data_IF_707506400105
#
_entry.id   IF_707506400105
#
_cell.length_a   1.000
_cell.length_b   1.000
_cell.length_c   1.000
_cell.angle_alpha   90.00
_cell.angle_beta   90.00
_cell.angle_gamma   90.00
#
_symmetry.space_group_name_H-M   'P 1'
#
loop_
_entity.id
_entity.type
_entity.pdbx_description
1 polymer ?
#
# COMPACT_ATOMS: atom_id res chain seq x y z
N UNK A 1 6.41 -6.27 -0.36
CA UNK A 1 5.84 -5.92 -1.43
C UNK A 1 4.85 -5.00 -0.87
N UNK A 2 4.78 -4.15 -2.32
CA UNK A 2 4.28 -2.52 -2.28
C UNK A 2 2.99 -2.60 -2.87
N UNK A 3 1.93 -3.60 -3.13
CA UNK A 3 0.67 -4.02 -3.37
C UNK A 3 0.43 -3.94 -4.72
N UNK A 4 1.05 -4.16 -5.55
CA UNK A 4 1.41 -4.51 -7.07
C UNK A 4 0.66 -5.67 -7.16
N UNK A 5 -0.19 -5.90 -8.11
CA UNK A 5 -1.28 -7.01 -8.12
C UNK A 5 -0.72 -8.37 -9.11
N UNK A 6 0.46 -8.15 -9.95
CA UNK A 6 1.48 -9.21 -10.41
C UNK A 6 1.82 -10.02 -9.25
N UNK A 7 2.36 -9.66 -8.24
CA UNK A 7 2.81 -10.58 -6.96
C UNK A 7 1.85 -11.48 -6.85
N UNK A 8 0.77 -11.44 -6.38
CA UNK A 8 -0.25 -12.13 -6.12
C UNK A 8 -0.48 -13.03 -6.84
N UNK A 9 -0.13 -13.51 -8.10
CA UNK A 9 -0.28 -14.45 -9.32
C UNK A 9 1.07 -14.91 -8.75
N UNK A 10 2.09 -14.50 -7.93
CA UNK A 10 3.52 -15.72 -8.05
C UNK A 10 3.21 -16.19 -6.30
N UNK A 11 2.51 -15.82 -5.33
CA UNK A 11 2.12 -16.34 -4.03
C UNK A 11 0.95 -17.23 -4.64
N UNK A 12 0.51 -17.59 -5.73
CA UNK A 12 -0.90 -18.62 -5.84
C UNK A 12 -0.01 -19.80 -6.98
N UNK A 13 0.44 -20.83 -6.14
CA UNK A 13 1.10 -22.11 -6.44
C UNK A 13 -0.43 -22.88 -7.70
N UNK A 14 -0.29 -21.94 -8.31
CA UNK A 14 -1.60 -22.69 -9.85
C UNK A 14 -0.77 -22.96 -10.42
N UNK A 15 0.60 -23.17 -10.95
CA UNK A 15 1.64 -24.06 -11.02
C UNK A 15 2.64 -25.32 -10.57
N UNK A 16 1.50 -25.96 -9.84
CA UNK A 16 2.32 -27.53 -9.11
C UNK A 16 3.73 -27.19 -8.30
N UNK A 17 4.69 -25.68 -8.62
CA UNK A 17 5.36 -25.31 -7.49
C UNK A 17 4.74 -25.00 -6.10
N UNK A 18 5.54 -24.98 -4.78
CA UNK A 18 5.27 -24.92 -3.79
C UNK A 18 5.01 -23.00 -4.20
N UNK A 19 4.37 -21.94 -3.81
CA UNK A 19 4.05 -20.74 -4.44
C UNK A 19 5.14 -19.95 -3.38
N UNK A 20 5.47 -18.84 -3.81
CA UNK A 20 6.60 -18.06 -3.08
C UNK A 20 5.78 -17.40 -2.11
N UNK A 21 6.76 -17.25 -0.64
CA UNK A 21 6.83 -16.40 0.35
C UNK A 21 6.81 -15.05 0.01
N UNK A 22 5.43 -14.24 0.27
CA UNK A 22 5.95 -12.79 -0.16
C UNK A 22 6.15 -12.27 1.18
N UNK A 23 7.60 -11.56 0.99
CA UNK A 23 8.10 -10.54 2.20
C UNK A 23 7.01 -8.93 2.13
N UNK A 24 6.12 -8.45 3.35
CA UNK A 24 5.89 -7.00 3.34
C UNK A 24 7.23 -6.35 3.38
N UNK A 25 6.87 -4.30 2.83
CA UNK A 25 7.56 -3.49 2.69
C UNK A 25 7.68 -2.86 4.09
N UNK A 26 8.30 -3.06 4.63
CA UNK A 26 8.22 -1.63 6.11
C UNK A 26 8.24 -0.17 5.85
N UNK A 27 8.87 0.37 4.75
CA UNK A 27 8.73 1.62 4.29
C UNK A 27 6.99 1.74 3.55
N UNK A 28 6.86 0.86 2.64
CA UNK A 28 5.41 0.75 2.64
C UNK A 28 4.13 0.70 3.59
N UNK A 29 4.33 0.32 4.33
CA UNK A 29 3.51 0.15 5.59
C UNK A 29 3.29 1.54 6.54
N UNK A 30 4.53 1.78 6.85
CA UNK A 30 5.01 2.86 7.61
C UNK A 30 4.26 4.47 6.64
N UNK A 31 4.18 4.29 5.63
CA UNK A 31 3.67 5.68 4.66
C UNK A 31 2.03 5.95 5.35
N UNK A 32 1.53 4.71 5.07
CA UNK A 32 0.28 4.68 5.68
C UNK A 32 -0.40 5.22 7.21
N UNK A 33 0.46 4.51 8.23
CA UNK A 33 0.51 5.30 9.17
C UNK A 33 0.75 6.68 9.32
N UNK A 34 1.88 7.39 8.14
CA UNK A 34 2.42 8.67 8.45
C UNK A 34 1.21 9.38 8.08
N UNK A 35 0.58 8.79 7.33
CA UNK A 35 -0.16 9.79 6.43
C UNK A 35 -1.74 9.92 7.32
N UNK A 36 -1.93 9.12 8.27
CA UNK A 36 -3.21 8.95 9.33
C UNK A 36 -2.38 9.74 10.81
N UNK A 37 -1.12 9.62 10.73
CA UNK A 37 -0.53 10.21 12.45
C UNK A 37 -0.51 11.93 11.89
N UNK A 38 -0.12 12.42 10.54
CA UNK A 38 -0.30 13.78 10.17
C UNK A 38 -1.97 14.67 10.47
N UNK A 39 -2.50 13.64 9.45
CA UNK A 39 -4.27 13.81 10.01
C UNK A 39 -4.99 14.20 10.95
N UNK A 40 -4.06 13.74 12.25
CA UNK A 40 -4.60 13.63 13.61
C UNK A 40 -5.69 12.67 13.69
N UNK A 41 -5.65 11.25 12.97
CA UNK A 41 -7.08 10.64 12.88
C UNK A 41 -6.98 9.50 13.67
N UNK A 42 -5.79 9.22 14.22
CA UNK A 42 -5.82 8.16 14.89
C UNK A 42 -4.21 8.09 15.92
N UNK A 43 -4.52 7.47 17.24
CA UNK A 43 -3.27 7.36 18.32
C UNK A 43 -2.57 6.14 17.81
N UNK A 44 -3.27 5.06 17.52
CA UNK A 44 -2.85 4.20 17.36
C UNK A 44 -1.76 4.16 15.69
N UNK A 45 -2.09 4.98 14.89
CA UNK A 45 -1.34 5.38 14.10
C UNK A 45 0.02 5.70 14.69
N UNK A 46 -0.27 7.05 15.44
CA UNK A 46 0.92 7.37 16.15
C UNK A 46 1.98 6.29 17.02
N UNK A 47 1.16 5.64 17.88
CA UNK A 47 2.01 4.54 18.31
C UNK A 47 2.80 3.47 17.42
N UNK A 48 2.22 3.08 16.73
CA UNK A 48 2.62 2.36 15.45
C UNK A 48 4.12 2.88 14.98
N UNK A 49 3.75 4.18 14.58
CA UNK A 49 5.10 5.14 14.24
C UNK A 49 6.31 5.28 15.28
N UNK A 50 5.75 5.36 16.32
CA UNK A 50 7.15 4.71 17.84
C UNK A 50 7.79 3.47 17.85
N UNK A 51 7.06 2.79 17.94
CA UNK A 51 7.25 1.05 17.41
C UNK A 51 7.67 1.29 16.53
N UNK A 52 7.50 1.42 15.32
CA UNK A 52 8.59 1.18 14.30
C UNK A 52 9.94 2.14 14.24
N UNK A 53 9.70 2.95 15.01
CA UNK A 53 11.02 3.59 15.12
C UNK A 53 12.19 2.98 15.92
N UNK A 54 11.98 1.98 16.48
CA UNK A 54 12.85 1.00 17.16
C UNK A 54 13.27 0.05 15.59
N UNK A 55 12.66 -0.31 14.95
CA UNK A 55 13.50 -1.32 14.10
C UNK A 55 14.24 -0.52 13.10
N UNK A 56 14.06 0.70 12.97
CA UNK A 56 14.97 1.75 11.75
C UNK A 56 16.74 1.67 13.64
N UNK A 57 16.22 1.97 14.95
CA UNK A 57 17.59 1.53 15.97
C UNK A 57 18.36 0.74 15.39
N UNK A 58 17.68 -0.70 15.59
CA UNK A 58 18.54 -1.38 15.30
C UNK A 58 19.20 -1.58 13.97
N UNK A 59 18.63 -1.43 12.69
CA UNK A 59 18.71 -1.51 11.38
C UNK A 59 19.69 -0.43 11.54
N UNK A 60 20.00 0.48 12.52
CA UNK A 60 21.58 1.37 12.54
C UNK A 60 22.68 0.86 13.16
N UNK A 61 22.22 0.08 14.34
CA UNK A 61 23.03 -0.40 15.12
C UNK A 61 23.84 -1.70 14.09
N UNK A 62 23.34 -2.64 13.54
CA UNK A 62 23.53 -3.19 12.27
C UNK A 62 24.85 -3.22 10.85
N UNK A 63 24.52 -1.50 11.07
CA UNK A 63 24.79 -1.10 9.74
C UNK A 63 26.11 -1.39 9.61
N UNK A 64 26.99 -1.82 8.88
CA UNK A 64 28.57 -2.34 8.44
C UNK A 64 29.05 -3.68 9.09
N UNK A 65 28.27 -3.94 9.92
CA UNK A 65 28.65 -5.50 10.24
C UNK A 65 28.29 -6.93 8.96
N UNK A 66 29.07 -7.76 9.42
CA UNK A 66 29.01 -8.86 8.25
C UNK A 66 27.54 -9.73 8.77
N UNK A 67 27.32 -9.82 7.02
CA UNK A 67 25.60 -10.45 6.96
C UNK A 67 25.36 -11.27 8.24
N UNK A 68 25.84 -12.22 8.50
CA UNK A 68 25.06 -13.32 9.70
C UNK A 68 25.38 -12.48 11.19
N UNK A 69 25.98 -11.25 11.52
CA UNK A 69 25.87 -10.29 12.52
C UNK A 69 24.46 -9.76 12.68
N UNK A 70 24.45 -9.32 11.10
CA UNK A 70 22.66 -8.86 11.24
C UNK A 70 22.00 -9.63 10.94
N UNK A 71 21.89 -10.64 10.70
CA UNK A 71 20.99 -11.95 10.45
C UNK A 71 20.76 -11.99 12.14
N UNK A 72 21.65 -12.15 12.97
CA UNK A 72 21.25 -12.61 14.38
C UNK A 72 20.60 -11.47 14.98
N UNK A 73 21.39 -10.04 14.93
CA UNK A 73 20.59 -9.14 15.52
C UNK A 73 19.28 -8.87 15.07
N UNK A 74 18.77 -8.77 14.09
CA UNK A 74 17.49 -9.13 13.29
C UNK A 74 16.77 -10.02 14.30
N UNK A 75 16.92 -11.57 14.50
CA UNK A 75 15.74 -12.26 14.75
C UNK A 75 16.23 -12.49 16.97
N UNK A 76 17.13 -11.65 17.14
CA UNK A 76 17.58 -11.44 19.16
C UNK A 76 16.74 -10.01 18.80
N UNK A 77 16.50 -8.95 18.32
CA UNK A 77 16.32 -7.50 18.66
C UNK A 77 14.69 -7.22 18.07
N UNK A 78 15.01 -7.61 16.63
CA UNK A 78 13.88 -6.93 15.64
C UNK A 78 12.71 -8.08 15.65
N UNK A 79 12.93 -8.94 16.09
CA UNK A 79 11.84 -10.02 16.22
C UNK A 79 10.47 -9.63 17.47
N UNK A 80 11.18 -9.09 18.55
CA UNK A 80 10.20 -8.76 19.79
C UNK A 80 9.31 -7.37 19.46
N UNK A 81 9.79 -6.44 18.61
CA UNK A 81 9.37 -5.28 17.96
C UNK A 81 8.43 -5.54 17.15
N UNK A 82 8.45 -6.48 16.24
CA UNK A 82 7.70 -6.82 15.27
C UNK A 82 6.47 -7.89 15.93
N UNK A 83 6.58 -8.63 16.52
CA UNK A 83 5.71 -9.04 17.65
C UNK A 83 4.60 -8.19 18.56
N UNK A 84 5.20 -7.01 19.16
CA UNK A 84 4.70 -6.16 19.56
C UNK A 84 3.89 -5.18 18.90
N UNK A 85 4.51 -5.27 17.64
CA UNK A 85 4.01 -4.09 16.26
C UNK A 85 2.39 -4.77 16.08
N UNK A 86 2.53 -6.14 15.77
CA UNK A 86 1.16 -6.96 15.89
C UNK A 86 0.13 -7.11 16.67
N UNK A 87 0.71 -7.45 18.47
CA UNK A 87 -0.40 -7.58 19.14
C UNK A 87 -1.07 -6.07 19.35
N UNK A 88 -0.38 -5.08 18.49
CA UNK A 88 -0.69 -3.97 19.15
C UNK A 88 -1.88 -3.48 17.43
N UNK A 89 -1.94 -4.31 16.80
CA UNK A 89 -2.95 -3.68 15.38
C UNK A 89 -4.14 -5.00 15.86
N UNK A 90 -3.69 -6.44 16.28
CA UNK A 90 -4.69 -7.31 16.50
C UNK A 90 -5.54 -7.14 17.63
N UNK A 91 -4.71 -6.33 18.43
CA UNK A 91 -6.04 -5.73 19.62
C UNK A 91 -7.28 -4.34 19.00
N UNK A 92 -6.27 -3.68 18.39
CA UNK A 92 -6.56 -2.76 17.53
C UNK A 92 -8.11 -3.10 16.62
N UNK A 93 -8.03 -3.93 16.04
CA UNK A 93 -8.54 -4.32 14.68
C UNK A 93 -9.95 -5.54 15.69
N UNK A 94 -9.83 -5.73 17.00
CA UNK A 94 -10.62 -6.66 18.03
C UNK A 94 -12.04 -5.24 18.34
N UNK A 95 -11.57 -4.22 18.33
CA UNK A 95 -12.40 -2.75 18.63
C UNK A 95 -13.26 -2.26 17.56
N UNK A 96 -12.20 -2.61 15.85
CA UNK A 96 -13.11 -2.05 15.12
C UNK A 96 -14.30 -3.09 14.53
N UNK A 97 -15.60 -3.09 14.63
CA UNK A 97 -16.37 -4.26 14.86
C UNK A 97 -16.63 -3.98 13.13
N UNK A 98 -16.96 -4.44 12.33
CA UNK A 98 -17.65 -4.71 10.84
C UNK A 98 -17.98 -4.09 10.61
N UNK A 99 -18.81 -3.34 11.23
CA UNK A 99 -20.51 -3.27 10.63
C UNK A 99 -20.01 -1.84 11.01
N UNK A 100 -19.22 -1.17 11.82
CA UNK A 100 -19.60 0.56 11.78
C UNK A 100 -19.09 1.16 10.60
N UNK A 101 -19.55 2.37 10.37
CA UNK A 101 -19.13 3.07 8.94
C UNK A 101 -17.90 4.18 9.42
N UNK A 102 -17.02 3.15 9.37
CA UNK A 102 -15.56 3.41 9.72
C UNK A 102 -14.97 4.54 9.03
N UNK A 103 -15.73 5.70 8.04
CA UNK A 103 -14.97 6.32 7.62
C UNK A 103 -13.64 7.09 8.14
N UNK A 104 -12.46 6.87 8.26
CA UNK A 104 -11.09 7.21 8.93
C UNK A 104 -10.37 6.38 9.48
N UNK A 105 -10.58 5.48 9.49
CA UNK A 105 -9.80 4.09 10.71
C UNK A 105 -8.80 3.43 9.64
N UNK A 106 -7.39 3.27 9.84
CA UNK A 106 -6.22 2.44 9.12
C UNK A 106 -6.41 1.14 9.04
N UNK A 107 -7.15 0.55 9.67
CA UNK A 107 -7.53 -0.94 9.86
C UNK A 107 -8.72 -1.67 8.97
N UNK A 108 -9.45 -0.32 9.07
CA UNK A 108 -10.61 -1.01 8.10
C UNK A 108 -9.55 -1.55 6.39
N UNK A 109 -8.61 -1.32 6.04
CA UNK A 109 -8.33 -1.54 5.12
C UNK A 109 -8.08 -3.07 5.11
N UNK A 110 -7.63 -3.73 6.76
CA UNK A 110 -6.90 -5.14 6.51
C UNK A 110 -8.48 -6.33 6.84
N UNK A 111 -9.41 -5.50 7.22
CA UNK A 111 -10.96 -6.68 6.96
C UNK A 111 -10.87 -7.22 5.77
N UNK A 112 -11.30 -8.39 5.56
CA UNK A 112 -11.97 -9.12 3.92
C UNK A 112 -13.55 -8.61 3.84
N UNK A 113 -13.54 -7.36 3.64
CA UNK A 113 -14.96 -6.91 2.67
C UNK A 113 -14.92 -7.09 1.14
N UNK A 114 -15.59 -7.71 0.96
CA UNK A 114 -16.10 -7.98 0.17
C UNK A 114 -16.04 -7.02 -1.57
N UNK A 115 -15.17 -7.79 -2.41
CA UNK A 115 -15.15 -7.44 -3.35
C UNK A 115 -16.00 -7.24 -4.53
N UNK A 116 -17.07 -5.61 -4.21
CA UNK A 116 -17.74 -5.47 -5.01
C UNK A 116 -17.22 -3.90 -6.05
N UNK A 117 -16.74 -4.57 -7.32
CA UNK A 117 -17.37 -3.60 -8.15
C UNK A 117 -17.44 -2.21 -8.00
N UNK A 118 -16.22 -1.34 -7.90
CA UNK A 118 -16.27 0.07 -8.20
C UNK A 118 -16.12 0.05 -9.92
N UNK A 119 -16.91 0.43 -10.86
CA UNK A 119 -17.12 0.92 -12.18
C UNK A 119 -16.03 1.72 -12.17
N UNK A 120 -15.18 1.21 -13.28
CA UNK A 120 -13.60 1.72 -14.22
C UNK A 120 -14.47 3.46 -14.31
N UNK A 121 -13.57 3.96 -14.15
CA UNK A 121 -13.22 5.72 -14.71
C UNK A 121 -12.16 5.11 -15.70
N UNK A 122 -13.20 5.78 -16.70
CA UNK A 122 -12.82 5.95 -18.41
C UNK A 122 -11.54 6.85 -18.24
N UNK A 123 -10.69 6.44 -18.73
CA UNK A 123 -9.15 7.24 -18.75
C UNK A 123 -9.47 8.88 -20.16
N UNK A 124 -9.18 10.12 -19.72
CA UNK A 124 -9.55 10.71 -20.72
C UNK A 124 -8.58 11.35 -21.60
N UNK A 125 -7.97 10.30 -22.53
CA UNK A 125 -7.45 10.96 -23.74
C UNK A 125 -7.12 9.72 -24.54
N UNK A 126 -7.54 10.37 -26.01
CA UNK A 126 -7.63 9.94 -27.44
C UNK A 126 -8.79 10.32 -28.67
N UNK A 127 -7.54 11.05 -29.28
CA UNK A 127 -7.70 11.88 -30.81
C UNK A 127 -8.48 12.90 -31.13
N UNK A 128 -7.65 13.68 -30.96
CA UNK A 128 -7.36 14.58 -31.58
C UNK A 128 -6.55 14.34 -33.22
N UNK A 129 -8.31 14.21 -34.08
CA UNK A 129 -7.67 13.35 -35.78
C UNK A 129 -8.77 13.07 -36.35
N UNK A 130 -9.23 14.83 -35.90
CA UNK A 130 -10.73 15.02 -37.49
C UNK A 130 -11.20 16.20 -37.52
N UNK A 131 -10.04 17.18 -37.34
CA UNK A 131 -10.44 18.58 -37.56
C UNK A 131 -9.43 19.18 -39.17
N UNK A 132 -9.12 18.05 -39.84
CA UNK A 132 -9.00 18.22 -40.96
C UNK A 132 -9.63 18.36 -42.87
N UNK A 133 -10.50 18.07 -42.09
CA UNK A 133 -11.96 17.68 -43.40
C UNK A 133 -13.21 18.58 -42.80
N UNK A 134 -13.20 20.09 -43.09
CA UNK A 134 -14.22 20.99 -42.92
C UNK A 134 -14.07 22.50 -42.83
N UNK A 135 -12.77 22.87 -43.75
CA UNK A 135 -11.97 23.95 -44.16
C UNK A 135 -11.80 24.52 -45.48
N UNK A 136 -11.96 23.54 -46.51
CA UNK A 136 -11.96 23.35 -47.97
C UNK A 136 -13.39 23.36 -48.41
N UNK A 137 -14.30 23.38 -48.00
CA UNK A 137 -15.84 23.13 -48.52
C UNK A 137 -16.85 24.86 -48.67
N UNK A 138 -16.10 25.56 -47.90
CA UNK A 138 -16.94 26.98 -47.58
C UNK A 138 -16.35 28.28 -48.22
N UNK A 139 -15.29 28.21 -48.99
CA UNK A 139 -14.47 29.08 -49.77
C UNK A 139 -15.07 29.19 -51.33
N UNK A 140 -16.03 28.61 -51.87
CA UNK A 140 -16.47 28.39 -53.38
C UNK A 140 -17.86 29.05 -53.69
N UNK A 141 -18.33 30.06 -52.64
CA UNK A 141 -19.46 30.63 -52.92
C UNK A 141 -19.05 32.48 -52.48
N UNK A 142 -18.34 33.18 -53.54
CA UNK A 142 -18.25 34.49 -53.59
C UNK A 142 -17.39 35.11 -54.52
N UNK A 143 -17.85 34.37 -55.60
CA UNK A 143 -17.32 35.00 -57.24
C UNK A 143 -18.65 36.02 -57.33
N UNK A 144 -19.04 37.13 -57.47
CA UNK A 144 -18.70 38.01 -58.14
C UNK A 144 -18.09 39.39 -58.55
#
# INVERSE_FOLDING_TARGET
>A
MDGYAAYNKLARSDRGDDGITLAGCWSHSRRKFYELHVAGSSEVATATLERMAKLWQVEKTVRGQSPDARVAARQQASAAVVADLFDLWQQTLRRISGKSNCRGDPLCCLAPCHLRTLPARRPHRARLQHRRARHQTADNYKKE
#
